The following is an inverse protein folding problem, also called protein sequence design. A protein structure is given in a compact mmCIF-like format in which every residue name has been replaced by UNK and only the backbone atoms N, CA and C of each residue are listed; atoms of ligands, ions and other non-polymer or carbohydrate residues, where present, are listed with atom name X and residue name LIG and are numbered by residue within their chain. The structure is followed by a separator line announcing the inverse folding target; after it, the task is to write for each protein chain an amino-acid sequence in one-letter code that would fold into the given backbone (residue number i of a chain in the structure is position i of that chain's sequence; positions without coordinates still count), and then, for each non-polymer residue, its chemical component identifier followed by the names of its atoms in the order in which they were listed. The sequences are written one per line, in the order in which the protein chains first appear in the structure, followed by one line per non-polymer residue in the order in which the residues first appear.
data_IF_037670531306
#
_entry.id   IF_037670531306
#
_cell.length_a   1.000
_cell.length_b   1.000
_cell.length_c   1.000
_cell.angle_alpha   90.00
_cell.angle_beta   90.00
_cell.angle_gamma   90.00
#
_symmetry.space_group_name_H-M   'P 1'
#
loop_
_entity.id
_entity.type
_entity.pdbx_description
1 polymer ?
#
# COMPACT_ATOMS: atom_id res chain seq x y z
N UNK A 1 11.05 -17.52 -8.88
CA UNK A 1 9.93 -17.28 -8.95
C UNK A 1 9.24 -15.56 -8.93
N UNK A 2 8.42 -15.21 -9.35
CA UNK A 2 7.66 -14.06 -9.90
C UNK A 2 6.80 -13.63 -8.44
N UNK A 3 6.98 -12.37 -8.27
CA UNK A 3 6.16 -12.36 -6.81
C UNK A 3 4.76 -10.97 -7.69
N UNK A 4 3.96 -11.64 -7.74
CA UNK A 4 2.90 -10.75 -8.57
C UNK A 4 1.70 -10.13 -7.34
N UNK A 5 1.83 -10.32 -6.24
CA UNK A 5 1.38 -9.67 -5.25
C UNK A 5 1.49 -9.27 -3.52
N UNK A 6 1.63 -8.83 -3.16
CA UNK A 6 2.52 -8.62 -1.58
C UNK A 6 0.76 -7.94 -0.68
N UNK A 7 0.87 -8.51 0.18
CA UNK A 7 0.29 -8.36 1.42
C UNK A 7 0.85 -7.95 2.61
N UNK A 8 0.65 -6.54 3.12
CA UNK A 8 1.24 -6.19 4.38
C UNK A 8 0.29 -5.93 5.56
N UNK A 9 0.47 -6.77 6.78
CA UNK A 9 -0.28 -6.75 7.77
C UNK A 9 0.44 -5.23 8.84
N UNK A 10 -0.61 -4.58 8.95
CA UNK A 10 -0.14 -3.64 9.74
C UNK A 10 0.28 -1.99 8.92
N UNK A 11 -0.67 -0.67 9.15
CA UNK A 11 -0.66 0.17 8.04
C UNK A 11 -0.09 1.11 8.81
N UNK A 12 0.72 1.16 10.29
CA UNK A 12 1.49 2.16 10.68
C UNK A 12 2.36 2.79 9.96
N UNK A 13 2.93 3.40 10.91
CA UNK A 13 4.11 4.14 9.76
C UNK A 13 5.09 3.07 8.90
N UNK A 14 5.50 1.90 9.40
CA UNK A 14 6.33 1.37 8.32
C UNK A 14 5.57 0.36 8.01
N UNK A 15 4.69 0.07 8.22
CA UNK A 15 3.77 -0.77 6.87
C UNK A 15 3.17 0.01 5.97
N UNK A 16 2.58 1.40 5.71
CA UNK A 16 2.21 1.99 4.95
C UNK A 16 3.60 2.87 4.35
N UNK A 17 4.74 2.93 4.59
CA UNK A 17 6.03 3.40 4.18
C UNK A 17 6.53 1.97 3.32
N UNK A 18 6.31 0.94 3.75
CA UNK A 18 6.68 -0.51 3.25
C UNK A 18 5.44 -0.29 2.02
N UNK A 19 4.32 -0.27 2.06
CA UNK A 19 3.59 -0.07 1.00
C UNK A 19 3.74 0.33 -0.30
N UNK A 20 4.07 2.09 -0.30
CA UNK A 20 4.24 2.51 -1.17
C UNK A 20 5.12 2.15 -1.53
N UNK A 21 6.71 1.90 -0.91
CA UNK A 21 7.84 1.44 -1.46
C UNK A 21 7.19 0.41 -2.73
N UNK A 22 6.49 -0.54 -2.05
CA UNK A 22 6.03 -2.26 -3.26
C UNK A 22 5.44 -1.32 -4.42
N UNK A 23 4.64 -0.57 -4.26
CA UNK A 23 3.70 -0.14 -5.03
C UNK A 23 4.51 0.82 -5.94
N UNK A 24 5.40 1.68 -5.81
CA UNK A 24 6.38 2.41 -6.61
C UNK A 24 7.25 1.46 -7.49
N UNK A 25 7.71 -0.10 -6.88
CA UNK A 25 8.27 -0.96 -7.76
C UNK A 25 7.21 -2.00 -8.64
N UNK A 26 5.97 -1.01 -8.83
CA UNK A 26 4.62 -1.69 -9.98
C UNK A 26 4.28 -2.54 -9.28
N UNK A 27 4.20 -3.28 -8.13
CA UNK A 27 3.63 -4.64 -7.35
C UNK A 27 2.76 -4.27 -6.73
N UNK A 28 1.33 -5.14 -7.23
CA UNK A 28 0.09 -4.22 -6.45
C UNK A 28 0.28 -5.05 -4.78
N UNK A 29 -0.20 -4.22 -3.97
CA UNK A 29 -0.18 -4.35 -2.59
C UNK A 29 -1.59 -4.09 -2.12
N UNK A 30 -1.75 -5.20 -0.76
CA UNK A 30 -2.97 -5.22 -0.25
C UNK A 30 -2.39 -5.12 1.39
N UNK A 31 -2.97 -4.06 2.14
CA UNK A 31 -2.48 -3.43 3.32
C UNK A 31 -3.56 -3.84 4.20
N UNK A 32 -3.57 -4.93 5.42
CA UNK A 32 -4.71 -5.50 6.42
C UNK A 32 -4.47 -4.75 7.36
N UNK A 33 -5.37 -4.30 7.76
CA UNK A 33 -5.66 -3.88 9.09
C UNK A 33 -6.83 -4.47 10.24
N UNK A 34 -6.73 -4.04 11.23
CA UNK A 34 -7.56 -4.93 12.13
C UNK A 34 -9.42 -3.65 11.67
N UNK A 35 -9.19 -2.98 11.47
CA UNK A 35 -10.77 -2.11 11.33
C UNK A 35 -11.02 -1.15 10.70
N UNK A 36 -11.73 -0.90 9.86
CA UNK A 36 -12.35 0.41 8.85
C UNK A 36 -11.65 1.59 9.29
N UNK A 37 -11.60 1.93 10.92
CA UNK A 37 -11.41 3.05 10.34
C UNK A 37 -9.40 3.32 10.89
N UNK A 38 -8.48 2.18 11.25
CA UNK A 38 -7.71 1.71 10.68
C UNK A 38 -6.98 1.60 9.09
N UNK A 39 -7.87 0.78 8.27
CA UNK A 39 -7.81 1.23 7.23
C UNK A 39 -7.82 2.36 6.44
N UNK A 40 -8.72 3.36 6.95
CA UNK A 40 -8.80 4.21 6.32
C UNK A 40 -7.42 5.86 6.41
N UNK A 41 -6.99 5.14 7.84
CA UNK A 41 -5.91 5.80 8.33
C UNK A 41 -4.80 5.42 7.96
N UNK A 42 -4.82 4.08 7.10
CA UNK A 42 -3.30 3.52 6.72
C UNK A 42 -3.54 4.20 4.88
N UNK A 43 -4.63 4.27 4.60
CA UNK A 43 -4.87 4.52 3.09
C UNK A 43 -4.69 5.77 3.09
N UNK A 44 -4.84 6.78 4.13
CA UNK A 44 -4.61 8.74 3.68
C UNK A 44 -3.14 8.56 3.97
N UNK A 45 -2.45 7.87 5.15
CA UNK A 45 -0.70 7.76 5.44
C UNK A 45 -0.02 7.12 3.91
N UNK A 46 -0.42 6.40 3.30
CA UNK A 46 -0.05 5.70 1.78
C UNK A 46 -0.06 6.71 0.62
N UNK A 47 -1.48 7.31 0.67
CA UNK A 47 -1.69 8.28 -0.41
C UNK A 47 -0.94 9.72 -0.17
N UNK A 48 -0.84 9.91 0.93
CA UNK A 48 0.17 11.36 1.54
C UNK A 48 1.49 10.64 0.85
N UNK A 49 1.76 9.95 0.74
CA UNK A 49 3.29 9.72 0.60
C UNK A 49 3.29 9.97 -1.01
N UNK A 50 2.05 9.64 -1.99
CA UNK A 50 2.67 9.42 -2.94
C UNK A 50 2.32 11.28 -3.35
N UNK A 51 1.29 11.49 -3.03
CA UNK A 51 0.97 13.02 -3.16
C UNK A 51 2.16 14.33 -2.43
N UNK A 52 3.15 13.52 -1.69
CA UNK A 52 4.22 14.35 -1.18
C UNK A 52 4.95 14.17 -2.39
N UNK A 53 5.47 12.92 -2.94
CA UNK A 53 6.55 12.97 -4.07
C UNK A 53 6.02 13.88 -5.42
N UNK A 54 4.76 13.88 -5.47
CA UNK A 54 4.00 14.45 -6.97
C UNK A 54 4.49 16.26 -6.56
N UNK A 55 4.17 16.95 -5.13
CA UNK A 55 4.39 17.86 -4.44
C UNK A 55 6.03 18.09 -5.24
N UNK A 56 6.66 17.49 -4.67
CA UNK A 56 8.49 17.44 -4.95
C UNK A 56 9.15 17.27 -6.43
N UNK A 57 8.01 17.22 -7.16
CA UNK A 57 8.56 16.90 -8.44
C UNK A 57 8.87 15.56 -8.70
N UNK A 58 8.93 14.42 -7.85
CA UNK A 58 9.70 13.23 -8.20
C UNK A 58 8.92 12.44 -8.73
N UNK A 59 7.83 12.45 -8.71
CA UNK A 59 6.68 11.77 -9.56
C UNK A 59 5.94 12.35 -10.59
N UNK A 60 5.44 11.83 -11.52
CA UNK A 60 4.39 12.98 -12.75
C UNK A 60 3.22 12.42 -11.90
N UNK A 61 1.92 13.29 -12.73
CA UNK A 61 0.22 12.73 -11.79
C UNK A 61 -0.16 11.30 -12.26
N UNK A 62 0.79 11.00 -13.48
CA UNK A 62 0.48 9.12 -14.81
C UNK A 62 0.86 8.99 -13.27
N UNK A 63 1.82 8.61 -12.96
CA UNK A 63 2.53 7.44 -11.91
C UNK A 63 2.04 7.75 -10.23
N UNK A 64 1.97 8.89 -10.24
CA UNK A 64 1.09 9.18 -8.50
C UNK A 64 -0.59 8.58 -8.96
N UNK A 65 -1.24 8.18 -9.92
CA UNK A 65 -2.51 7.74 -10.23
C UNK A 65 -2.14 5.98 -10.51
N UNK A 66 -0.89 5.91 -10.91
CA UNK A 66 -0.66 4.56 -10.93
C UNK A 66 -0.28 3.70 -9.92
N UNK A 67 0.50 4.79 -8.88
CA UNK A 67 1.14 4.61 -7.20
C UNK A 67 -0.59 3.95 -6.22
N UNK A 68 -1.63 4.69 -6.65
CA UNK A 68 -2.88 4.59 -6.28
C UNK A 68 -3.80 3.77 -6.31
N UNK A 69 -3.76 3.03 -7.67
CA UNK A 69 -4.43 2.25 -7.76
C UNK A 69 -3.48 0.48 -7.78
N UNK A 70 -1.93 0.87 -7.67
CA UNK A 70 -1.62 -0.34 -6.81
C UNK A 70 -1.80 -0.81 -5.95
N UNK A 71 -2.59 0.13 -4.69
CA UNK A 71 -2.99 -0.61 -3.14
C UNK A 71 -4.18 -0.38 -2.94
N UNK A 72 -4.38 -1.54 -2.23
CA UNK A 72 -5.56 -1.70 -1.43
C UNK A 72 -5.31 -1.97 -0.16
N UNK A 73 -6.30 -1.36 0.54
CA UNK A 73 -6.40 -1.49 1.74
C UNK A 73 -7.38 -1.54 2.82
N UNK A 74 -7.74 -2.73 3.34
CA UNK A 74 -8.89 -3.38 3.93
C UNK A 74 -8.69 -3.72 5.07
N UNK A 75 -9.82 -4.35 5.60
CA UNK A 75 -9.75 -5.23 7.64
C UNK A 75 -9.85 -6.24 7.10
N UNK A 76 -10.50 -6.64 5.92
CA UNK A 76 -11.06 -8.46 5.68
C UNK A 76 -9.78 -8.91 5.18
N UNK A 77 -9.76 -10.07 5.81
CA UNK A 77 -8.74 -11.23 5.71
C UNK A 77 -9.03 -11.69 4.17
N UNK A 78 -10.00 -11.91 3.90
CA UNK A 78 -10.54 -12.95 2.11
C UNK A 78 -9.76 -11.90 1.20
N UNK A 79 -9.74 -10.80 1.73
CA UNK A 79 -9.05 -9.65 0.24
C UNK A 79 -7.50 -9.95 0.21
N UNK A 80 -6.97 -10.77 0.99
CA UNK A 80 -5.47 -11.09 1.27
C UNK A 80 -5.18 -12.64 1.05
N UNK A 81 -6.21 -13.11 0.86
CA UNK A 81 -6.23 -14.64 0.25
C UNK A 81 -4.74 -15.11 -1.34
N UNK A 82 -5.14 -14.36 -1.56
CA UNK A 82 -4.24 -14.09 -3.15
C UNK A 82 -2.64 -13.61 -3.24
N UNK A 83 -2.36 -13.15 -1.85
CA UNK A 83 -0.85 -12.63 -1.97
C UNK A 83 0.04 -13.61 -2.24
N UNK A 84 0.94 -13.55 -3.31
CA UNK A 84 2.25 -14.00 -3.01
C UNK A 84 3.00 -14.22 -1.39
N UNK A 85 3.32 -12.90 -1.10
CA UNK A 85 3.91 -12.88 -0.67
C UNK A 85 3.39 -12.07 1.06
N UNK A 86 3.55 -12.34 2.12
CA UNK A 86 2.79 -12.01 3.78
C UNK A 86 4.14 -11.06 4.40
N UNK A 87 3.80 -10.14 4.49
CA UNK A 87 4.92 -9.01 5.47
C UNK A 87 4.21 -8.51 6.35
N UNK A 88 3.96 -8.52 7.71
CA UNK A 88 3.75 -8.44 9.30
C UNK A 88 4.85 -7.12 9.74
N UNK A 89 4.02 -5.79 9.73
CA UNK A 89 4.49 -4.61 9.88
C UNK A 89 4.09 -3.98 11.28
N UNK A 90 3.77 -4.82 11.74
CA UNK A 90 2.94 -4.45 13.71
C UNK A 90 4.24 -4.44 14.52
#
# INVERSE_FOLDING_TARGET
MDIFKVGVVGGGAMGSGLAALIARKGVPVTVKEASPEFAEQARQRIYGKFEGWHKKGKISESQLNQYRAMVAVTDNWDDCKDVDLLIEAV
#
